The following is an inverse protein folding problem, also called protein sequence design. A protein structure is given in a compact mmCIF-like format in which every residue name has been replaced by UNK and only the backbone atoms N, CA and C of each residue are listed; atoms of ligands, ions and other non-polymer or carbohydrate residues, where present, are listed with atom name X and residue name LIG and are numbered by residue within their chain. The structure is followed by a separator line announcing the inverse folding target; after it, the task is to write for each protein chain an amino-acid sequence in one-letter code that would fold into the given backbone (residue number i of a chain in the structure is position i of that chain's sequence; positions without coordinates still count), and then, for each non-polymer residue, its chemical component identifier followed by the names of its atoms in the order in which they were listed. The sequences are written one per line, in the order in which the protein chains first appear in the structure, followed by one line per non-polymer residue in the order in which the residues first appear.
data_IF_995761367925
#
_entry.id   IF_995761367925
#
_cell.length_a   1.000
_cell.length_b   1.000
_cell.length_c   1.000
_cell.angle_alpha   90.00
_cell.angle_beta   90.00
_cell.angle_gamma   90.00
#
_symmetry.space_group_name_H-M   'P 1'
#
loop_
_entity.id
_entity.type
_entity.pdbx_description
1 polymer ?
#
# COMPACT_ATOMS: atom_id res chain seq x y z
N UNK A 1 1.09 -11.70 13.36
CA UNK A 1 0.76 -10.80 12.17
C UNK A 1 2.10 -9.79 11.60
N UNK A 2 1.96 -9.48 10.75
CA UNK A 2 3.43 -8.85 10.26
C UNK A 2 2.66 -7.27 9.95
N UNK A 3 3.70 -6.07 10.49
CA UNK A 3 3.15 -5.11 10.61
C UNK A 3 4.30 -4.18 9.22
N UNK A 4 4.03 -3.85 7.98
CA UNK A 4 4.92 -3.27 6.97
C UNK A 4 4.13 -1.69 6.74
N UNK A 5 5.18 -1.27 6.01
CA UNK A 5 4.89 0.49 6.01
C UNK A 5 4.84 -0.22 4.35
N UNK A 6 3.27 0.53 3.81
CA UNK A 6 3.14 0.36 2.44
C UNK A 6 3.00 1.24 1.75
N UNK A 7 2.50 1.60 0.18
CA UNK A 7 2.34 1.93 -0.62
C UNK A 7 0.60 1.23 -1.00
N UNK A 8 -0.48 2.13 -0.99
CA UNK A 8 -1.73 1.34 -1.03
C UNK A 8 -2.58 2.35 -1.66
N UNK A 9 -2.84 1.95 -3.28
CA UNK A 9 -3.60 2.71 -4.01
C UNK A 9 -4.97 2.22 -4.23
N UNK A 10 -6.41 3.12 -4.09
CA UNK A 10 -7.55 2.19 -4.57
C UNK A 10 -7.70 2.47 -6.10
N UNK A 11 -7.99 1.43 -6.73
CA UNK A 11 -8.29 1.24 -7.85
C UNK A 11 -9.62 1.03 -8.83
N UNK A 12 -10.24 0.53 -7.85
CA UNK A 12 -12.18 0.76 -8.35
C UNK A 12 -12.20 2.25 -8.65
N UNK A 13 -13.04 2.12 -9.50
CA UNK A 13 -13.88 3.93 -10.27
C UNK A 13 -12.36 4.53 -10.65
N UNK A 14 -11.40 4.13 -10.41
CA UNK A 14 -9.49 5.13 -11.10
C UNK A 14 -9.41 4.91 -12.66
N UNK A 15 -9.33 3.91 -12.84
CA UNK A 15 -8.84 3.50 -14.34
C UNK A 15 -7.37 3.39 -14.34
N UNK A 16 -7.05 4.12 -15.12
CA UNK A 16 -5.24 4.54 -15.33
C UNK A 16 -4.90 5.17 -13.89
N UNK A 17 -4.65 4.70 -13.09
CA UNK A 17 -3.92 5.04 -11.48
C UNK A 17 -3.73 6.53 -10.96
N UNK A 18 -5.11 7.33 -11.60
CA UNK A 18 -5.37 8.18 -10.79
C UNK A 18 -6.25 8.19 -9.36
N UNK A 19 -6.62 6.60 -8.40
CA UNK A 19 -7.16 6.86 -7.60
C UNK A 19 -6.39 7.59 -6.31
N UNK A 20 -7.23 7.92 -5.10
CA UNK A 20 -6.53 8.53 -3.98
C UNK A 20 -5.17 7.03 -3.55
N UNK A 21 -4.06 7.54 -2.91
CA UNK A 21 -2.94 6.53 -2.57
C UNK A 21 -2.71 7.27 -1.34
N UNK A 22 -2.09 6.28 -0.42
CA UNK A 22 -1.69 6.09 0.28
C UNK A 22 -0.57 5.59 0.90
N UNK A 23 0.45 6.23 2.10
CA UNK A 23 2.14 5.59 2.39
C UNK A 23 1.09 5.67 4.04
N UNK A 24 1.04 3.78 3.86
CA UNK A 24 0.45 3.88 5.95
C UNK A 24 1.19 2.54 6.21
N UNK A 25 0.53 1.80 7.40
CA UNK A 25 1.12 0.73 7.94
C UNK A 25 0.01 0.05 7.45
N UNK A 26 -0.11 -1.26 6.98
CA UNK A 26 -0.72 -2.46 7.01
C UNK A 26 -0.29 -3.86 7.95
N UNK A 27 -0.98 -3.98 7.93
CA UNK A 27 -0.58 -5.57 9.09
C UNK A 27 -1.64 -6.49 8.16
N UNK A 28 -0.54 -7.85 7.92
CA UNK A 28 -0.52 -8.69 7.77
C UNK A 28 -0.95 -10.20 8.19
N UNK A 29 -1.63 -11.03 7.98
CA UNK A 29 -1.88 -12.43 8.28
C UNK A 29 -0.68 -12.92 8.16
N UNK A 30 -0.45 -14.09 8.88
CA UNK A 30 0.87 -15.17 8.59
C UNK A 30 1.10 -15.02 7.04
N UNK A 31 -0.06 -15.66 6.42
CA UNK A 31 -0.25 -16.02 4.84
C UNK A 31 0.05 -15.00 3.73
N UNK A 32 0.16 -13.69 4.14
CA UNK A 32 -0.03 -12.35 3.50
C UNK A 32 -1.18 -12.88 2.71
N UNK A 33 -2.04 -13.44 2.32
CA UNK A 33 -3.29 -13.43 2.22
C UNK A 33 -4.22 -12.54 2.38
N UNK A 34 -4.16 -12.02 3.62
CA UNK A 34 -4.82 -10.54 4.19
C UNK A 34 -4.27 -9.78 4.46
N UNK A 35 -4.65 -8.58 4.12
CA UNK A 35 -4.21 -7.05 4.48
C UNK A 35 -5.25 -6.48 5.08
N UNK A 36 -4.53 -5.58 6.25
CA UNK A 36 -5.74 -4.34 7.08
C UNK A 36 -5.03 -3.24 7.22
N UNK A 37 -6.13 -1.92 6.69
CA UNK A 37 -5.73 -1.42 6.38
C UNK A 37 -6.74 -0.09 6.78
N UNK A 38 -7.00 0.91 7.62
CA UNK A 38 -7.41 1.77 7.46
C UNK A 38 -9.20 1.23 8.10
N UNK A 39 -8.90 0.36 9.05
CA UNK A 39 -10.65 -0.20 9.17
C UNK A 39 -10.96 -1.22 8.16
N UNK A 40 -10.52 -1.61 7.06
CA UNK A 40 -10.89 -2.45 5.90
C UNK A 40 -10.00 -3.71 5.86
N UNK A 41 -10.91 -4.85 5.70
CA UNK A 41 -9.99 -6.07 5.23
C UNK A 41 -9.65 -6.13 3.74
N UNK A 42 -8.41 -6.65 3.50
CA UNK A 42 -8.37 -6.73 1.86
C UNK A 42 -7.84 -8.17 1.80
N UNK A 43 -8.62 -8.73 1.00
CA UNK A 43 -7.87 -10.45 0.46
C UNK A 43 -6.76 -10.16 -1.16
N UNK A 44 -6.06 -10.79 -0.73
CA UNK A 44 -5.33 -11.31 -1.78
C UNK A 44 -6.19 -11.88 -3.15
N UNK A 45 -6.23 -11.16 -4.23
CA UNK A 45 -6.91 -11.73 -5.30
C UNK A 45 -6.22 -12.11 -6.57
N UNK A 46 -6.59 -12.94 -7.34
CA UNK A 46 -5.67 -13.35 -8.54
C UNK A 46 -6.65 -12.82 -9.41
N UNK A 47 -6.16 -12.75 -10.92
CA UNK A 47 -7.32 -12.25 -12.05
C UNK A 47 -7.94 -10.81 -11.84
N UNK A 48 -7.42 -9.66 -11.22
CA UNK A 48 -7.72 -8.39 -11.33
C UNK A 48 -6.93 -7.47 -12.46
N UNK A 49 -7.65 -7.10 -13.03
CA UNK A 49 -6.81 -6.28 -14.36
C UNK A 49 -5.65 -5.24 -13.94
N UNK A 50 -6.64 -4.51 -12.04
CA UNK A 50 -4.87 -3.50 -12.14
C UNK A 50 -4.70 -3.94 -10.71
N UNK A 51 -4.92 -5.09 -9.99
CA UNK A 51 -5.02 -4.61 -8.38
C UNK A 51 -4.31 -6.09 -8.38
N UNK A 52 -3.86 -6.04 -7.00
CA UNK A 52 -3.64 -7.39 -6.11
C UNK A 52 -4.28 -7.45 -5.17
N UNK A 53 -5.40 -6.89 -4.08
CA UNK A 53 -6.39 -6.85 -3.21
C UNK A 53 -7.80 -6.02 -3.45
N UNK A 54 -8.47 -7.07 -3.08
CA UNK A 54 -9.94 -6.51 -2.92
C UNK A 54 -10.65 -6.92 -1.34
N UNK A 55 -11.38 -5.14 -1.02
CA UNK A 55 -12.26 -5.18 -0.47
C UNK A 55 -12.95 -6.00 0.20
N UNK A 56 -13.06 -7.30 1.04
CA UNK A 56 -14.30 -8.26 1.96
C UNK A 56 -15.49 -7.63 1.77
N UNK A 57 -15.66 -6.17 2.14
CA UNK A 57 -17.18 -5.68 2.62
C UNK A 57 -17.56 -4.49 0.90
N UNK A 58 -16.30 -4.24 0.59
CA UNK A 58 -17.04 -2.99 -0.45
C UNK A 58 -16.86 -4.00 -2.24
N UNK A 59 -15.75 -4.56 -2.35
CA UNK A 59 -15.61 -5.52 -3.72
C UNK A 59 -14.44 -4.52 -4.23
N UNK A 60 -14.25 -3.57 -3.32
CA UNK A 60 -13.26 -2.16 -4.28
C UNK A 60 -11.54 -3.07 -4.23
N UNK A 61 -10.84 -2.77 -5.55
CA UNK A 61 -10.06 -3.19 -5.72
C UNK A 61 -8.84 -2.25 -5.25
N UNK A 62 -7.38 -2.69 -4.75
CA UNK A 62 -6.51 -1.94 -4.35
C UNK A 62 -5.04 -2.39 -4.99
N UNK A 63 -4.44 -1.53 -5.07
CA UNK A 63 -2.60 -1.69 -5.02
C UNK A 63 -2.15 -1.67 -3.80
N UNK A 64 -1.40 -2.84 -3.36
CA UNK A 64 -0.73 -3.03 -2.40
C UNK A 64 1.18 -2.83 -2.30
N UNK A 65 1.69 -1.84 -2.61
CA UNK A 65 3.51 -2.22 -2.36
C UNK A 65 4.17 -2.10 -1.88
N UNK A 66 5.26 -2.51 -1.73
CA UNK A 66 6.25 -1.24 -0.60
C UNK A 66 6.35 0.07 -1.45
N UNK A 67 6.68 0.86 -0.50
CA UNK A 67 6.99 2.52 -1.38
C UNK A 67 8.28 2.67 -1.59
N UNK A 68 8.36 2.92 -2.81
CA UNK A 68 9.68 3.57 -3.90
C UNK A 68 10.32 4.65 -2.95
N UNK A 69 11.29 4.77 -3.12
CA UNK A 69 12.48 5.45 -2.71
C UNK A 69 12.05 7.13 -3.83
N UNK A 70 12.12 6.72 -4.77
CA UNK A 70 12.20 7.79 -5.79
C UNK A 70 10.51 8.39 -6.16
N UNK A 71 10.12 7.65 -5.26
CA UNK A 71 7.87 8.39 -5.45
C UNK A 71 7.35 8.13 -6.56
N UNK A 72 7.42 7.16 -7.55
CA UNK A 72 7.15 7.37 -8.52
C UNK A 72 6.19 5.39 -7.98
N UNK A 73 5.26 5.18 -7.43
CA UNK A 73 4.69 4.63 -6.48
C UNK A 73 3.31 4.13 -8.00
N UNK A 74 2.80 5.59 -8.46
CA UNK A 74 2.10 5.80 -8.96
C UNK A 74 2.47 5.80 -10.60
N UNK A 75 2.00 5.26 -11.55
CA UNK A 75 1.83 5.22 -12.88
C UNK A 75 2.84 6.04 -13.53
N UNK A 76 1.88 7.12 -13.21
CA UNK A 76 1.84 8.84 -13.64
C UNK A 76 2.99 9.86 -13.27
N UNK A 77 3.51 9.13 -12.11
CA UNK A 77 4.92 10.41 -11.16
C UNK A 77 3.67 10.87 -10.06
N UNK A 78 4.26 11.36 -9.23
CA UNK A 78 3.76 11.54 -7.91
C UNK A 78 2.60 12.78 -8.01
N UNK A 79 1.32 11.90 -7.64
CA UNK A 79 0.17 13.10 -7.63
C UNK A 79 -0.54 12.30 -6.16
N UNK A 80 -0.37 13.69 -5.18
CA UNK A 80 -1.35 13.63 -4.11
C UNK A 80 -1.30 12.44 -3.16
N UNK A 81 0.09 11.56 -2.89
CA UNK A 81 0.07 10.34 -2.08
C UNK A 81 -0.32 10.79 -0.80
N UNK A 82 -0.99 10.40 -0.18
CA UNK A 82 -1.35 10.60 1.51
C UNK A 82 -0.33 10.15 2.16
N UNK A 83 0.44 11.00 3.02
CA UNK A 83 1.32 9.79 4.26
C UNK A 83 0.40 9.97 5.66
N UNK A 84 0.13 8.95 6.46
CA UNK A 84 -0.54 8.64 7.40
C UNK A 84 0.68 9.84 8.54
N UNK A 85 0.02 10.09 9.00
CA UNK A 85 0.69 10.54 10.15
C UNK A 85 1.91 10.04 11.06
N UNK A 86 1.03 8.55 11.70
CA UNK A 86 2.12 7.44 12.17
C UNK A 86 3.18 7.19 10.70
N UNK A 87 2.89 7.43 9.85
CA UNK A 87 3.97 6.13 9.29
C UNK A 87 4.94 7.41 8.61
N UNK A 88 4.29 9.07 8.47
CA UNK A 88 5.13 10.31 8.11
C UNK A 88 6.85 10.17 8.92
N UNK A 89 7.29 10.13 9.91
CA UNK A 89 8.63 9.93 10.42
C UNK A 89 9.51 8.49 9.78
N UNK A 90 9.02 7.44 9.43
CA UNK A 90 9.20 6.35 9.19
C UNK A 90 10.00 6.02 7.63
N UNK A 91 8.94 6.85 7.07
CA UNK A 91 8.51 7.19 5.52
C UNK A 91 9.45 8.36 5.05
N UNK A 92 10.06 9.73 6.00
CA UNK A 92 11.19 10.48 5.90
C UNK A 92 12.45 9.84 5.79
N UNK A 93 12.81 9.09 6.64
CA UNK A 93 13.71 8.33 7.18
C UNK A 93 14.08 7.09 6.13
N UNK A 94 13.12 6.18 5.40
CA UNK A 94 13.28 5.74 4.59
C UNK A 94 13.74 6.40 3.56
N UNK A 95 13.14 7.51 3.01
CA UNK A 95 13.62 8.32 2.15
C UNK A 95 14.76 8.89 1.70
N UNK A 96 15.29 9.27 3.19
CA UNK A 96 16.91 9.85 3.44
C UNK A 96 17.75 8.62 3.14
N UNK A 97 17.64 7.65 3.28
CA UNK A 97 18.47 6.69 3.25
C UNK A 97 18.13 5.34 4.35
N UNK A 98 16.93 5.00 4.98
CA UNK A 98 17.08 4.17 5.93
C UNK A 98 16.32 2.70 4.97
N UNK A 99 16.50 1.31 5.81
CA UNK A 99 16.00 0.64 5.00
C UNK A 99 14.52 0.23 5.69
N UNK A 100 13.76 0.09 5.35
CA UNK A 100 11.89 -0.20 5.92
C UNK A 100 11.83 -0.97 6.99
N UNK A 101 11.48 -0.91 7.54
CA UNK A 101 11.10 -1.68 9.55
C UNK A 101 10.31 -2.87 8.76
N UNK A 102 10.60 -4.19 9.26
CA UNK A 102 9.89 -5.34 8.96
C UNK A 102 10.85 -6.33 7.25
N UNK A 103 11.48 -5.66 6.94
CA UNK A 103 12.18 -6.13 5.87
C UNK A 103 14.09 -6.69 6.29
N UNK A 104 14.58 -6.81 7.24
CA UNK A 104 15.44 -6.56 7.58
C UNK A 104 16.28 -8.36 7.42
N UNK A 105 15.37 -8.99 6.52
CA UNK A 105 15.45 -10.56 6.31
C UNK A 105 15.06 -10.60 5.35
N UNK A 106 14.29 -9.81 4.39
CA UNK A 106 14.04 -10.32 3.34
C UNK A 106 15.05 -10.34 2.22
#
# INVERSE_FOLDING_TARGET
MARRLMFVQLKTGHGTDRGPSWIGWVDFSKTWSTAYFRGRTLRRAKGLSAANFQDVGTAEEFWLSAPKRDRTDTRYGPAGTEVEPEAAEVYRAFLAGAALPGRENG
#
